data_IF_754564910911
#
_entry.id   IF_754564910911
#
_cell.length_a   1.000
_cell.length_b   1.000
_cell.length_c   1.000
_cell.angle_alpha   90.00
_cell.angle_beta   90.00
_cell.angle_gamma   90.00
#
_symmetry.space_group_name_H-M   'P 1'
#
loop_
_entity.id
_entity.type
_entity.pdbx_description
1 polymer ?
#
# COMPACT_ATOMS: atom_id res chain seq x y z
N UNK A 1 -19.72 15.21 -9.83
CA UNK A 1 -19.30 14.56 -8.64
C UNK A 1 -19.06 15.38 -7.68
N UNK A 2 -19.26 15.50 -6.34
CA UNK A 2 -18.71 15.83 -4.89
C UNK A 2 -17.30 15.59 -4.81
N UNK A 3 -16.49 16.03 -4.88
CA UNK A 3 -14.93 16.26 -4.39
C UNK A 3 -15.30 15.42 -2.87
N UNK A 4 -14.42 14.10 -2.65
CA UNK A 4 -14.26 13.99 -0.97
C UNK A 4 -13.08 14.19 -1.32
N UNK A 5 -12.72 15.02 -0.05
CA UNK A 5 -11.10 15.60 0.41
C UNK A 5 -10.45 13.88 1.19
N UNK A 6 -9.17 13.94 0.85
CA UNK A 6 -8.85 12.93 1.93
C UNK A 6 -9.00 12.97 3.41
N UNK A 7 -9.28 14.21 4.12
CA UNK A 7 -9.82 14.29 5.31
C UNK A 7 -11.06 13.64 5.73
N UNK A 8 -12.41 14.13 4.64
CA UNK A 8 -13.46 13.79 4.71
C UNK A 8 -13.02 12.20 4.58
N UNK A 9 -12.35 11.84 3.80
CA UNK A 9 -12.71 10.06 4.03
C UNK A 9 -12.18 9.39 4.74
N UNK A 10 -11.08 9.99 5.52
CA UNK A 10 -10.60 9.31 6.41
C UNK A 10 -11.09 9.62 7.90
N UNK A 11 -11.94 10.62 8.38
CA UNK A 11 -13.21 10.97 9.34
C UNK A 11 -13.92 9.85 9.20
N UNK A 12 -14.44 9.58 7.93
CA UNK A 12 -15.86 8.52 7.54
C UNK A 12 -15.08 7.01 7.71
N UNK A 13 -13.79 7.02 7.70
CA UNK A 13 -13.61 5.59 7.88
C UNK A 13 -12.97 5.20 9.41
N UNK A 14 -12.42 6.75 9.91
CA UNK A 14 -12.21 6.20 11.72
C UNK A 14 -14.36 6.28 12.18
N UNK A 15 -14.91 7.27 12.07
CA UNK A 15 -16.11 7.09 12.57
C UNK A 15 -16.88 5.63 12.14
N UNK A 16 -16.42 4.56 11.22
CA UNK A 16 -16.94 3.29 10.82
C UNK A 16 -16.14 2.36 11.63
N UNK A 17 -15.17 2.36 12.63
CA UNK A 17 -14.75 1.56 13.50
C UNK A 17 -15.25 1.89 14.97
N UNK A 18 -15.58 2.88 14.84
CA UNK A 18 -16.83 3.93 16.68
C UNK A 18 -18.11 3.30 16.04
N UNK A 19 -18.79 2.92 15.24
CA UNK A 19 -19.88 2.53 14.97
C UNK A 19 -20.39 1.44 14.77
N UNK A 20 -18.88 0.39 14.37
CA UNK A 20 -19.07 -0.99 14.66
C UNK A 20 -18.38 -1.89 16.23
N UNK A 21 -18.43 -0.92 17.30
CA UNK A 21 -17.83 -0.73 18.43
C UNK A 21 -16.41 -1.74 19.09
N UNK A 22 -15.88 -1.31 17.55
CA UNK A 22 -14.52 -1.90 17.28
C UNK A 22 -13.59 -0.95 17.82
N UNK A 23 -13.55 -0.29 19.12
CA UNK A 23 -12.56 0.74 19.92
C UNK A 23 -11.53 0.51 19.90
N UNK A 24 -11.08 -0.65 20.13
CA UNK A 24 -9.83 -1.43 20.79
C UNK A 24 -9.05 -1.45 19.82
N UNK A 25 -9.36 -1.17 18.31
CA UNK A 25 -8.41 -1.04 17.17
C UNK A 25 -7.54 0.08 16.83
N UNK A 26 -8.17 1.25 17.75
CA UNK A 26 -7.61 2.45 17.81
C UNK A 26 -6.26 2.46 18.86
N UNK A 27 -6.22 1.24 20.02
CA UNK A 27 -5.05 1.07 20.79
C UNK A 27 -4.26 0.03 20.33
N UNK A 28 -4.87 -0.80 19.54
CA UNK A 28 -4.10 -1.73 18.86
C UNK A 28 -2.64 -0.75 17.56
N UNK A 29 -3.73 0.26 17.10
CA UNK A 29 -2.82 0.96 16.06
C UNK A 29 -1.53 1.57 16.95
N UNK A 30 -2.22 2.19 17.66
CA UNK A 30 -0.88 3.23 18.13
C UNK A 30 -0.12 2.41 19.17
N UNK A 31 -0.26 1.10 19.63
CA UNK A 31 0.95 0.32 19.97
C UNK A 31 1.33 -0.53 19.29
N UNK A 32 0.67 -0.49 17.62
CA UNK A 32 1.11 -1.48 16.87
C UNK A 32 2.51 -0.74 16.12
N UNK A 33 1.65 0.72 15.69
CA UNK A 33 2.88 1.60 14.77
C UNK A 33 3.98 1.77 15.55
N UNK A 34 4.07 1.79 17.22
CA UNK A 34 5.01 2.23 18.02
C UNK A 34 5.72 1.22 17.82
N UNK A 35 5.74 0.38 18.17
CA UNK A 35 7.06 -1.25 17.91
C UNK A 35 7.42 -1.30 16.95
N UNK A 36 6.46 -0.96 15.65
CA UNK A 36 6.90 -1.44 14.12
C UNK A 36 7.70 -0.05 13.82
N UNK A 37 7.41 1.17 13.73
CA UNK A 37 8.08 2.33 13.90
C UNK A 37 9.75 2.24 14.60
N UNK A 38 9.48 1.69 16.07
CA UNK A 38 11.23 1.50 16.56
C UNK A 38 11.72 0.74 16.41
N UNK A 39 11.20 -0.74 15.72
CA UNK A 39 12.44 -1.97 15.54
C UNK A 39 13.03 -1.60 14.26
N UNK A 40 12.84 -0.90 13.23
CA UNK A 40 14.14 -0.26 12.41
C UNK A 40 15.15 0.05 13.24
N UNK A 41 15.23 1.00 14.21
CA UNK A 41 15.93 1.79 15.16
C UNK A 41 16.81 1.03 15.55
N UNK A 42 15.94 0.03 16.30
CA UNK A 42 16.62 -0.81 17.03
C UNK A 42 17.44 -1.69 16.84
N UNK A 43 17.80 -2.26 15.40
CA UNK A 43 18.38 -2.95 14.89
C UNK A 43 20.16 -2.17 14.07
N UNK A 44 19.78 -0.61 13.69
CA UNK A 44 20.48 0.13 13.94
C UNK A 44 21.71 0.33 14.55
N UNK A 45 20.64 0.65 15.61
CA UNK A 45 21.52 0.84 17.25
C UNK A 45 22.13 -0.33 17.91
N UNK A 46 21.36 -1.19 17.72
CA UNK A 46 22.04 -2.78 17.97
C UNK A 46 24.00 -3.17 17.07
N UNK A 47 23.87 -2.54 15.64
CA UNK A 47 25.00 -2.93 14.74
C UNK A 47 26.13 -1.97 15.50
N UNK A 48 25.34 -0.34 16.14
CA UNK A 48 26.31 0.63 16.59
C UNK A 48 27.19 -0.16 17.57
N UNK A 49 26.20 -0.42 18.59
CA UNK A 49 26.60 -1.32 20.25
C UNK A 49 27.57 -2.11 19.62
N UNK A 50 27.28 -3.08 19.13
CA UNK A 50 28.62 -4.15 18.61
C UNK A 50 29.44 -3.69 17.92
N UNK A 51 29.74 -2.63 17.56
CA UNK A 51 30.80 -2.61 16.45
C UNK A 51 31.59 -1.49 18.00
N UNK A 52 31.30 -1.04 18.64
CA UNK A 52 31.88 -0.40 19.57
C UNK A 52 32.27 -1.05 20.91
N UNK A 53 31.26 -2.16 21.22
CA UNK A 53 32.32 -3.30 22.08
C UNK A 53 33.01 -3.97 21.53
N UNK A 54 33.13 -4.58 20.02
CA UNK A 54 34.30 -5.07 19.82
C UNK A 54 35.08 -4.51 19.48
N UNK A 55 35.25 -3.10 19.19
CA UNK A 55 36.34 -1.83 19.04
C UNK A 55 37.34 -1.99 20.57
N UNK A 56 36.48 -2.14 21.40
CA UNK A 56 36.67 -1.83 23.33
C UNK A 56 37.34 -3.06 23.70
N UNK A 57 37.82 -3.86 22.89
CA UNK A 57 38.32 -5.04 23.60
C UNK A 57 37.83 -5.58 24.45
N UNK A 58 36.42 -5.30 24.94
CA UNK A 58 35.73 -5.59 26.03
C UNK A 58 35.77 -7.34 25.87
N UNK A 59 35.48 -7.98 27.21
CA UNK A 59 35.31 -8.79 27.91
C UNK A 59 34.38 -9.80 27.27
N UNK A 60 34.49 -11.22 26.69
CA UNK A 60 33.45 -11.75 26.51
C UNK A 60 32.07 -11.96 26.73
N UNK A 61 32.10 -11.98 27.83
CA UNK A 61 30.80 -11.87 28.74
C UNK A 61 30.27 -11.02 28.72
N UNK A 62 30.67 -9.65 28.70
CA UNK A 62 30.05 -8.22 28.48
C UNK A 62 29.39 -8.16 27.03
N UNK A 63 30.12 -8.65 26.22
CA UNK A 63 29.64 -9.14 24.47
C UNK A 63 28.40 -9.91 24.44
N UNK A 64 28.33 -11.18 24.95
CA UNK A 64 27.49 -11.83 24.25
C UNK A 64 26.25 -11.68 25.55
N UNK A 65 26.48 -11.08 26.91
CA UNK A 65 25.11 -10.40 27.12
C UNK A 65 24.67 -9.17 26.37
N UNK A 66 25.13 -8.35 26.15
CA UNK A 66 25.14 -7.45 25.26
C UNK A 66 23.93 -8.29 24.04
N UNK A 67 24.45 -8.74 23.15
CA UNK A 67 23.92 -9.62 21.79
C UNK A 67 22.72 -10.19 22.74
N UNK A 68 22.86 -11.11 23.73
CA UNK A 68 21.40 -11.59 24.15
C UNK A 68 20.36 -10.51 24.50
N UNK A 69 20.87 -9.44 25.36
CA UNK A 69 19.43 -8.39 25.67
C UNK A 69 18.89 -7.48 24.34
N UNK A 70 19.60 -7.48 23.38
CA UNK A 70 20.01 -6.89 22.30
C UNK A 70 18.58 -7.36 21.46
N UNK A 71 19.08 -8.63 20.73
CA UNK A 71 18.60 -9.74 20.41
C UNK A 71 17.28 -9.86 20.71
N UNK A 72 17.29 -9.77 22.19
CA UNK A 72 15.70 -10.00 22.38
C UNK A 72 14.70 -9.03 22.34
N UNK A 73 15.64 -7.88 22.58
CA UNK A 73 14.96 -6.34 22.04
C UNK A 73 14.10 -6.39 20.76
N UNK A 74 15.05 -6.37 19.65
CA UNK A 74 15.19 -6.51 18.43
C UNK A 74 14.07 -7.53 18.03
N UNK A 75 14.11 -8.92 18.43
CA UNK A 75 12.95 -9.71 18.05
C UNK A 75 11.59 -9.47 18.68
N UNK A 76 11.19 -8.92 20.14
CA UNK A 76 10.45 -8.41 21.01
C UNK A 76 9.60 -7.00 19.89
N UNK A 77 10.03 -6.43 19.82
CA UNK A 77 9.75 -5.10 19.38
C UNK A 77 9.34 -5.60 17.36
N UNK A 78 10.18 -6.38 16.72
CA UNK A 78 9.70 -7.04 15.26
C UNK A 78 8.22 -7.67 15.60
N UNK A 79 8.55 -8.51 16.46
CA UNK A 79 7.22 -9.63 16.85
C UNK A 79 6.18 -9.24 16.94
N UNK A 80 6.34 -8.19 18.24
CA UNK A 80 4.89 -7.62 18.74
C UNK A 80 4.36 -6.55 17.63
N UNK A 81 5.13 -5.48 16.99
CA UNK A 81 4.94 -4.81 15.30
C UNK A 81 4.15 -5.54 14.82
N UNK A 82 4.52 -7.03 14.07
CA UNK A 82 3.99 -7.59 13.65
C UNK A 82 2.39 -8.52 13.44
N UNK A 83 2.68 -9.06 15.03
CA UNK A 83 1.53 -9.23 15.32
C UNK A 83 0.10 -8.22 15.70
N UNK A 84 0.61 -6.99 16.08
CA UNK A 84 -0.42 -6.08 16.08
C UNK A 84 -0.60 -5.44 14.53
N UNK A 85 0.07 -5.55 14.11
CA UNK A 85 -0.21 -5.24 12.41
C UNK A 85 -1.33 -6.19 12.18
N UNK A 86 -1.09 -7.93 11.91
CA UNK A 86 -1.67 -8.72 11.32
C UNK A 86 -3.04 -9.05 12.24
N UNK A 87 -3.45 -8.63 12.96
CA UNK A 87 -4.63 -8.36 13.98
C UNK A 87 -5.58 -6.92 13.42
N UNK A 88 -4.42 -6.06 13.24
CA UNK A 88 -5.12 -5.01 12.45
C UNK A 88 -5.62 -5.27 11.26
N UNK A 89 -5.01 -6.14 10.50
CA UNK A 89 -5.54 -6.72 9.05
C UNK A 89 -6.57 -7.27 9.02
N UNK A 90 -6.83 -8.03 10.07
CA UNK A 90 -7.59 -8.92 10.06
C UNK A 90 -9.01 -8.13 10.76
N UNK A 91 -8.74 -7.41 11.58
CA UNK A 91 -9.67 -6.28 12.05
C UNK A 91 -10.62 -5.50 10.67
N UNK A 92 -9.18 -4.82 10.10
CA UNK A 92 -9.73 -4.09 8.76
C UNK A 92 -10.70 -5.00 7.73
N UNK A 93 -10.30 -6.25 7.91
CA UNK A 93 -11.52 -7.07 6.92
C UNK A 93 -12.29 -7.50 7.31
N UNK A 94 -12.86 -7.16 8.73
CA UNK A 94 -13.91 -7.62 8.82
C UNK A 94 -14.84 -6.38 8.86
N UNK A 95 -14.42 -5.08 8.94
CA UNK A 95 -14.98 -3.78 8.64
C UNK A 95 -15.16 -4.22 7.49
N UNK A 96 -14.52 -3.89 6.44
CA UNK A 96 -15.06 -4.81 5.16
C UNK A 96 -15.70 -5.32 4.81
N UNK A 97 -16.07 -6.41 5.62
CA UNK A 97 -17.16 -7.37 5.40
C UNK A 97 -18.46 -6.58 5.75
N UNK A 98 -18.28 -5.63 6.98
CA UNK A 98 -19.64 -4.96 7.54
C UNK A 98 -20.12 -3.86 6.59
N UNK A 99 -19.58 -3.16 5.49
CA UNK A 99 -19.50 -2.30 4.92
C UNK A 99 -20.04 -2.72 3.80
N UNK A 100 -19.35 -3.87 2.82
CA UNK A 100 -20.02 -4.77 1.79
C UNK A 100 -21.05 -4.76 2.25
N UNK A 101 -21.73 -5.49 3.17
CA UNK A 101 -23.17 -6.23 3.51
C UNK A 101 -24.25 -5.16 4.04
N UNK A 102 -23.86 -3.74 4.13
CA UNK A 102 -24.27 -2.65 4.49
C UNK A 102 -24.57 -2.02 2.94
N UNK A 103 -23.40 -2.22 2.07
CA UNK A 103 -24.02 -1.65 0.59
C UNK A 103 -24.78 -2.33 -0.38
N UNK A 104 -24.36 -3.93 0.11
CA UNK A 104 -25.24 -4.62 -0.39
C UNK A 104 -26.80 -4.39 -0.28
N UNK A 105 -27.06 -4.35 1.50
CA UNK A 105 -28.68 -4.09 1.57
C UNK A 105 -29.36 -2.97 1.33
N UNK A 106 -27.93 -2.03 1.14
CA UNK A 106 -29.15 -0.52 0.85
C UNK A 106 -28.99 -0.66 -0.80
N UNK A 107 -28.33 -1.83 -1.72
CA UNK A 107 -28.91 -2.44 -3.09
C UNK A 107 -29.88 -2.64 -3.12
N UNK A 108 -30.04 -3.80 -2.33
CA UNK A 108 -31.48 -4.41 -2.32
C UNK A 108 -33.02 -3.05 -2.02
N UNK A 109 -32.41 -2.08 -1.38
CA UNK A 109 -33.69 -1.29 -1.10
C UNK A 109 -34.38 -0.27 -2.19
N UNK A 110 -33.11 -0.15 -3.49
CA UNK A 110 -32.81 0.83 -4.52
C UNK A 110 -34.44 0.42 -5.25
N UNK A 111 -34.72 1.60 -5.76
CA UNK A 111 -35.99 1.26 -6.97
C UNK A 111 -35.53 0.51 -8.20
N UNK A 112 -36.25 -0.31 -8.63
CA UNK A 112 -35.79 -0.77 -9.78
C UNK A 112 -35.67 -0.09 -11.01
N UNK A 113 -36.61 1.02 -11.25
CA UNK A 113 -35.75 1.97 -12.12
C UNK A 113 -34.59 2.52 -12.14
N UNK A 114 -34.14 2.81 -11.12
CA UNK A 114 -32.54 3.58 -10.41
C UNK A 114 -31.43 1.81 -11.02
N UNK A 115 -31.05 0.83 -10.82
CA UNK A 115 -30.87 -0.34 -10.94
C UNK A 115 -30.62 -0.42 -12.68
N UNK A 116 -31.35 -0.37 -13.32
CA UNK A 116 -31.15 -0.47 -15.01
C UNK A 116 -30.26 1.01 -15.39
N UNK A 117 -30.12 2.15 -14.64
CA UNK A 117 -29.85 3.01 -15.25
C UNK A 117 -28.78 2.91 -15.49
N UNK A 118 -27.37 2.50 -16.28
CA UNK A 118 -26.21 2.13 -16.61
C UNK A 118 -25.07 3.15 -16.17
N UNK A 119 -25.78 4.21 -15.56
CA UNK A 119 -24.57 5.20 -14.30
C UNK A 119 -24.93 4.85 -13.45
N UNK A 120 -25.68 4.55 -12.64
CA UNK A 120 -25.99 3.65 -11.39
C UNK A 120 -25.31 2.88 -11.32
N UNK A 121 -25.36 1.63 -12.21
CA UNK A 121 -24.86 -0.09 -12.61
C UNK A 121 -23.24 0.51 -11.63
N UNK A 122 -22.51 1.33 -13.00
CA UNK A 122 -21.42 1.57 -13.29
C UNK A 122 -20.43 1.76 -11.74
N UNK A 123 -21.78 3.40 -10.99
CA UNK A 123 -21.02 3.60 -9.64
C UNK A 123 -21.16 2.87 -8.67
N UNK A 124 -22.37 1.74 -8.78
CA UNK A 124 -22.21 0.42 -7.82
C UNK A 124 -21.04 -0.83 -7.72
N UNK A 125 -20.76 -0.85 -9.08
CA UNK A 125 -19.41 -1.47 -9.35
C UNK A 125 -18.51 -1.34 -8.87
N UNK A 126 -17.87 -0.38 -8.99
CA UNK A 126 -16.90 0.74 -8.48
C UNK A 126 -17.03 0.54 -7.13
N UNK A 127 -18.48 1.10 -6.66
CA UNK A 127 -18.24 0.88 -5.00
C UNK A 127 -17.89 -1.02 -4.59
N UNK A 128 -18.48 -1.80 -5.02
CA UNK A 128 -18.28 -2.95 -4.88
C UNK A 128 -16.87 -3.39 -5.13
N UNK A 129 -15.79 -2.89 -6.10
CA UNK A 129 -14.78 -3.03 -6.45
C UNK A 129 -13.84 -2.71 -5.51
N UNK A 130 -14.08 -1.64 -5.08
CA UNK A 130 -13.41 -0.99 -3.64
C UNK A 130 -13.54 -1.92 -2.16
N UNK A 131 -13.95 -2.61 -2.42
CA UNK A 131 -14.66 -3.93 -1.11
C UNK A 131 -14.16 -4.95 -1.29
N UNK A 132 -14.17 -5.26 -2.79
CA UNK A 132 -13.16 -6.85 -3.05
C UNK A 132 -12.03 -7.19 -3.03
N UNK A 133 -11.04 -5.81 -2.63
CA UNK A 133 -9.58 -6.14 -2.92
C UNK A 133 -8.98 -5.44 -1.48
N UNK A 134 -8.28 -6.29 -0.84
CA UNK A 134 -7.05 -5.83 -0.11
C UNK A 134 -5.93 -5.15 0.28
N UNK A 135 -5.37 -4.84 -0.89
CA UNK A 135 -4.69 -4.30 -1.78
C UNK A 135 -5.27 -2.60 -2.29
N UNK A 136 -6.34 -2.55 -2.24
CA UNK A 136 -7.27 -1.27 -2.79
C UNK A 136 -8.75 -0.92 -2.03
N UNK A 137 -8.95 0.13 -2.41
CA UNK A 137 -10.07 0.81 -1.99
C UNK A 137 -10.33 0.93 -0.62
N UNK A 138 -10.83 0.07 0.07
CA UNK A 138 -11.77 0.48 1.82
C UNK A 138 -10.64 -0.32 2.53
N UNK A 139 -10.28 -1.37 2.68
CA UNK A 139 -9.07 -2.11 3.67
C UNK A 139 -7.75 -1.18 3.01
N UNK A 140 -7.11 -1.42 2.21
CA UNK A 140 -6.32 -0.96 1.71
C UNK A 140 -6.01 1.05 2.79
N UNK A 141 -6.73 1.30 2.92
CA UNK A 141 -6.68 2.83 3.22
C UNK A 141 -6.11 2.55 4.96
N UNK A 142 -6.80 1.40 5.57
CA UNK A 142 -6.44 1.06 6.99
C UNK A 142 -4.91 0.54 6.96
N UNK A 143 -4.95 -0.14 6.06
CA UNK A 143 -3.32 -0.86 6.26
C UNK A 143 -2.17 0.20 5.84
N UNK A 144 -2.37 1.14 4.79
CA UNK A 144 -1.87 1.90 4.14
C UNK A 144 -1.68 3.27 5.58
N UNK A 145 -2.65 3.17 5.96
CA UNK A 145 -2.45 4.34 7.40
C UNK A 145 -1.59 3.50 8.67
N UNK A 146 -1.76 2.64 8.82
CA UNK A 146 -0.94 1.53 9.79
C UNK A 146 0.64 1.75 9.48
N UNK A 147 1.08 1.87 8.09
CA UNK A 147 2.09 1.53 7.73
C UNK A 147 2.88 2.91 7.34
N UNK A 148 2.13 3.89 7.22
CA UNK A 148 2.36 5.81 7.39
C UNK A 148 2.86 6.13 8.49
N UNK A 149 1.75 6.10 9.48
CA UNK A 149 2.41 5.84 11.02
C UNK A 149 3.61 5.44 11.67
N UNK A 150 3.87 4.17 10.83
CA UNK A 150 4.65 3.39 11.64
C UNK A 150 6.11 3.39 11.50
N UNK A 151 5.95 4.11 9.88
CA UNK A 151 7.26 5.10 9.06
C UNK A 151 7.41 6.15 9.55
N UNK A 152 6.40 7.03 9.46
CA UNK A 152 6.80 8.41 9.92
C UNK A 152 7.17 8.27 11.48
N UNK A 153 7.04 7.34 12.22
CA UNK A 153 7.25 7.48 13.97
C UNK A 153 9.05 6.78 13.07
N UNK A 154 9.56 5.96 12.66
CA UNK A 154 10.75 5.54 12.04
C UNK A 154 11.51 7.05 11.85
N UNK A 155 10.96 7.55 11.14
CA UNK A 155 11.55 8.90 10.11
C UNK A 155 11.98 9.86 11.45
N UNK A 156 11.30 10.21 12.28
CA UNK A 156 11.59 11.30 13.25
C UNK A 156 12.15 10.52 13.73
N UNK A 157 12.36 9.43 14.74
CA UNK A 157 13.59 9.02 15.38
C UNK A 157 14.78 8.92 14.97
N UNK A 158 14.74 8.53 13.91
CA UNK A 158 15.98 8.02 12.76
C UNK A 158 16.98 9.67 12.53
N UNK A 159 16.06 11.15 12.37
CA UNK A 159 16.44 12.21 12.18
C UNK A 159 16.88 12.73 13.03
N UNK A 160 16.12 12.46 14.46
CA UNK A 160 16.45 12.60 15.84
C UNK A 160 17.96 12.43 15.84
N UNK A 161 18.12 10.99 15.84
CA UNK A 161 19.78 10.77 16.19
C UNK A 161 20.52 10.60 14.90
N UNK A 162 20.36 11.03 13.81
CA UNK A 162 21.36 11.48 12.98
C UNK A 162 21.96 12.80 12.51
N UNK A 163 20.82 13.60 13.37
CA UNK A 163 20.55 15.45 13.59
C UNK A 163 22.04 15.41 14.60
N UNK A 164 21.75 14.48 15.65
CA UNK A 164 22.78 14.25 17.13
C UNK A 164 24.53 14.18 16.56
N UNK A 165 24.65 13.50 15.66
CA UNK A 165 25.84 12.56 15.29
C UNK A 165 26.32 13.75 14.02
N UNK A 166 25.47 13.78 12.90
CA UNK A 166 25.92 13.82 11.54
C UNK A 166 24.89 14.49 10.72
N UNK A 167 24.79 15.92 11.73
CA UNK A 167 23.47 16.70 10.93
C UNK A 167 23.41 17.02 9.27
N UNK A 168 24.99 17.14 8.42
CA UNK A 168 24.86 16.99 7.33
C UNK A 168 24.33 16.13 6.66
N UNK A 169 24.33 14.35 6.99
CA UNK A 169 23.91 13.85 6.45
C UNK A 169 22.70 13.45 6.49
N UNK A 170 21.38 13.75 7.71
CA UNK A 170 20.34 14.00 8.05
C UNK A 170 19.96 15.11 6.92
N UNK A 171 20.33 16.28 6.75
CA UNK A 171 19.75 16.98 5.73
C UNK A 171 19.71 16.24 4.66
N UNK A 172 20.69 15.33 3.77
CA UNK A 172 20.96 14.73 2.20
C UNK A 172 19.18 13.78 2.48
N UNK A 173 19.78 13.06 3.27
CA UNK A 173 18.29 12.02 3.87
C UNK A 173 17.18 12.64 3.43
N UNK A 174 16.73 13.52 4.02
CA UNK A 174 15.56 14.41 3.98
C UNK A 174 15.59 14.87 2.53
N UNK A 175 16.44 15.49 2.14
CA UNK A 175 16.08 16.12 0.34
C UNK A 175 15.93 14.37 -0.51
N UNK A 176 16.86 13.82 -0.17
CA UNK A 176 16.55 12.22 -1.17
C UNK A 176 15.03 11.82 -0.71
N UNK A 177 14.59 12.12 0.17
CA UNK A 177 13.08 10.94 0.56
C UNK A 177 12.13 12.59 0.01
N UNK A 178 12.43 13.86 -0.18
CA UNK A 178 11.29 14.88 -0.76
C UNK A 178 11.51 14.22 -2.31
N UNK A 179 12.78 14.13 -2.43
CA UNK A 179 13.12 14.02 -4.15
C UNK A 179 12.16 12.36 -4.75
N UNK A 180 11.87 11.65 -3.79
CA UNK A 180 11.40 10.14 -4.17
C UNK A 180 10.29 10.78 -4.02
N UNK A 181 9.65 10.95 -2.91
CA UNK A 181 8.13 11.23 -2.52
C UNK A 181 7.72 11.95 -3.45
N UNK A 182 8.14 13.31 -4.17
CA UNK A 182 7.80 14.02 -5.43
C UNK A 182 7.98 13.03 -6.56
N UNK A 183 8.63 12.40 -6.89
CA UNK A 183 8.50 11.64 -8.01
C UNK A 183 7.08 10.32 -8.24
N UNK A 184 7.62 10.04 -6.89
CA UNK A 184 5.75 8.72 -6.68
C UNK A 184 4.51 9.97 -6.72
N UNK A 185 4.70 11.22 -6.13
CA UNK A 185 3.52 11.86 -6.54
C UNK A 185 2.99 12.10 -7.70
N UNK A 186 3.98 12.39 -8.70
CA UNK A 186 3.96 12.68 -10.16
C UNK A 186 3.53 11.13 -11.21
N UNK A 187 4.47 10.35 -10.44
CA UNK A 187 3.85 9.29 -11.10
C UNK A 187 2.06 8.76 -10.72
N UNK A 188 2.00 8.79 -9.48
CA UNK A 188 0.61 8.98 -8.76
C UNK A 188 -0.53 9.48 -10.23
N UNK A 189 0.19 10.96 -9.97
CA UNK A 189 -1.34 11.65 -10.55
C UNK A 189 -1.04 10.98 -12.03
N UNK A 190 -0.26 10.82 -12.79
CA UNK A 190 -0.40 10.25 -13.97
C UNK A 190 -1.41 9.06 -14.38
N UNK A 191 -0.68 8.20 -13.09
CA UNK A 191 -1.94 6.90 -13.39
C UNK A 191 -3.63 7.19 -13.06
N UNK A 192 -3.42 8.00 -11.78
CA UNK A 192 -4.98 8.78 -12.15
C UNK A 192 -5.59 9.11 -12.98
N UNK A 193 -4.92 9.74 -13.97
CA UNK A 193 -5.50 10.17 -15.14
C UNK A 193 -5.92 9.40 -15.97
N UNK A 194 -5.37 8.19 -15.76
CA UNK A 194 -5.25 6.87 -16.98
C UNK A 194 -6.37 6.26 -16.10
N UNK A 195 -6.73 6.27 -14.92
CA UNK A 195 -7.55 5.05 -14.41
C UNK A 195 -8.79 4.74 -14.77
N UNK A 196 -9.66 5.79 -15.52
CA UNK A 196 -10.19 5.44 -16.40
C UNK A 196 -10.82 5.10 -17.50
N UNK A 197 -9.73 5.41 -18.36
CA UNK A 197 -9.61 4.25 -19.19
C UNK A 197 -9.27 3.02 -18.85
N UNK A 198 -8.15 2.80 -18.13
CA UNK A 198 -7.59 1.64 -18.09
C UNK A 198 -8.66 0.56 -17.53
N UNK A 199 -9.87 1.52 -16.58
CA UNK A 199 -11.40 0.34 -16.26
C UNK A 199 -11.79 0.46 -17.58
N UNK A 200 -12.32 0.75 -18.26
CA UNK A 200 -12.89 1.06 -19.40
C UNK A 200 -12.42 -0.39 -19.85
N UNK A 201 -11.29 -0.36 -20.26
CA UNK A 201 -11.06 -1.46 -21.11
C UNK A 201 -10.80 -2.55 -20.29
N UNK A 202 -9.78 -2.90 -19.26
CA UNK A 202 -10.40 -3.93 -18.58
C UNK A 202 -11.62 -4.63 -18.62
N UNK A 203 -12.73 -3.65 -17.78
CA UNK A 203 -14.17 -4.28 -18.34
C UNK A 203 -14.41 -4.76 -19.36
N UNK A 204 -14.25 -4.41 -20.32
CA UNK A 204 -14.47 -4.98 -21.84
C UNK A 204 -13.47 -6.02 -22.09
N UNK A 205 -12.36 -6.46 -21.64
CA UNK A 205 -11.44 -7.24 -21.78
C UNK A 205 -11.91 -8.52 -21.10
N UNK A 206 -12.45 -7.96 -19.60
CA UNK A 206 -12.79 -9.07 -18.72
C UNK A 206 -14.25 -9.66 -19.49
N UNK A 207 -15.15 -8.84 -20.06
CA UNK A 207 -16.50 -9.55 -20.26
C UNK A 207 -16.61 -10.35 -21.39
N UNK A 208 -15.40 -9.89 -22.71
CA UNK A 208 -15.19 -11.21 -23.14
C UNK A 208 -14.44 -12.32 -22.98
N UNK A 209 -13.76 -12.68 -21.71
CA UNK A 209 -13.17 -13.45 -21.41
C UNK A 209 -13.75 -14.29 -20.86
N UNK A 210 -15.07 -13.69 -19.83
CA UNK A 210 -15.72 -14.25 -19.34
C UNK A 210 -17.11 -15.28 -20.08
N UNK A 211 -17.35 -14.34 -21.49
CA UNK A 211 -17.71 -15.17 -22.33
C UNK A 211 -17.38 -15.97 -22.97
N UNK A 212 -16.34 -16.42 -23.26
CA UNK A 212 -15.61 -16.79 -23.82
C UNK A 212 -15.60 -18.25 -23.11
N UNK A 213 -15.23 -18.20 -21.72
CA UNK A 213 -14.99 -19.46 -20.30
C UNK A 213 -16.37 -19.84 -19.64
N UNK A 214 -17.58 -19.16 -20.08
CA UNK A 214 -18.83 -19.84 -19.74
C UNK A 214 -19.40 -20.91 -20.52
N UNK A 215 -19.46 -22.05 -19.62
CA UNK A 215 -19.99 -22.73 -20.44
C UNK A 215 -21.31 -22.71 -21.13
N UNK A 216 -22.50 -22.02 -20.18
CA UNK A 216 -23.73 -21.45 -20.86
C UNK A 216 -23.60 -21.00 -22.05
N UNK A 217 -22.44 -20.15 -22.70
CA UNK A 217 -22.62 -19.62 -24.06
C UNK A 217 -21.98 -20.91 -24.95
N UNK A 218 -20.99 -21.78 -24.16
CA UNK A 218 -20.48 -22.67 -25.41
C UNK A 218 -21.69 -23.43 -26.02
N UNK A 219 -22.27 -23.74 -26.13
CA UNK A 219 -23.34 -24.40 -27.12
C UNK A 219 -23.51 -23.46 -28.02
N UNK A 220 -24.14 -22.12 -28.32
CA UNK A 220 -24.40 -20.61 -28.48
C UNK A 220 -22.75 -20.54 -29.84
N UNK A 221 -22.04 -20.59 -28.90
CA UNK A 221 -20.57 -19.83 -29.43
C UNK A 221 -20.27 -20.94 -30.61
N UNK A 222 -20.56 -22.81 -30.78
CA UNK A 222 -20.60 -23.59 -31.24
C UNK A 222 -21.56 -23.36 -32.47
N UNK A 223 -22.93 -23.76 -32.29
CA UNK A 223 -23.80 -23.41 -33.59
C UNK A 223 -23.70 -22.07 -34.39
N UNK A 224 -23.57 -21.44 -33.16
CA UNK A 224 -23.50 -19.69 -34.79
C UNK A 224 -21.71 -19.90 -34.56
N UNK A 225 -20.89 -20.36 -34.85
CA UNK A 225 -19.29 -20.50 -35.08
C UNK A 225 -18.68 -19.10 -34.74
N UNK A 226 -19.36 -18.18 -33.66
CA UNK A 226 -18.69 -17.18 -32.94
C UNK A 226 -16.93 -17.27 -32.28
N UNK A 227 -16.46 -18.13 -32.60
CA UNK A 227 -15.46 -18.15 -31.60
C UNK A 227 -14.28 -17.40 -32.28
N UNK A 228 -14.39 -17.38 -33.99
CA UNK A 228 -13.01 -16.88 -34.84
C UNK A 228 -13.51 -15.14 -34.21
N UNK A 229 -15.06 -15.11 -33.89
CA UNK A 229 -15.20 -13.39 -34.22
C UNK A 229 -15.00 -13.04 -32.30
N UNK A 230 -15.21 -14.04 -31.61
CA UNK A 230 -15.57 -13.15 -30.58
C UNK A 230 -13.59 -13.68 -30.22
N UNK A 231 -12.90 -13.94 -30.03
CA UNK A 231 -11.27 -14.47 -29.88
C UNK A 231 -10.75 -12.95 -30.70
N UNK A 232 -11.05 -12.98 -31.45
CA UNK A 232 -10.48 -11.78 -32.38
C UNK A 232 -10.78 -10.57 -31.90
N UNK A 233 -11.83 -10.34 -31.22
CA UNK A 233 -12.71 -8.92 -30.31
C UNK A 233 -11.61 -8.88 -29.17
N UNK A 234 -11.92 -9.98 -28.64
CA UNK A 234 -10.86 -10.49 -27.34
C UNK A 234 -9.08 -9.47 -27.29
N UNK A 235 -9.09 -10.37 -28.09
CA UNK A 235 -7.21 -10.00 -28.82
C UNK A 235 -7.40 -8.23 -28.74
N UNK A 236 -7.94 -7.91 -29.52
CA UNK A 236 -8.14 -6.18 -30.07
C UNK A 236 -8.14 -5.73 -28.81
N UNK A 237 -9.57 -5.89 -27.52
CA UNK A 237 -9.54 -5.37 -26.70
C UNK A 237 -8.28 -5.35 -25.53
N UNK A 238 -8.08 -7.03 -25.38
CA UNK A 238 -6.61 -6.92 -24.69
C UNK A 238 -5.12 -6.04 -25.39
N UNK A 239 -4.86 -5.90 -26.38
CA UNK A 239 -4.48 -5.10 -26.80
C UNK A 239 -3.92 -3.96 -26.51
N UNK A 240 -5.28 -3.38 -26.37
CA UNK A 240 -5.34 -2.21 -25.90
C UNK A 240 -5.34 -1.46 -24.53
N UNK A 241 -6.00 -2.60 -23.73
CA UNK A 241 -5.79 -2.74 -22.19
C UNK A 241 -4.50 -2.81 -22.05
N UNK A 242 -3.39 -3.98 -23.00
CA UNK A 242 -2.10 -3.79 -22.50
C UNK A 242 -1.44 -2.78 -22.83
N UNK A 243 -1.70 -2.25 -23.92
CA UNK A 243 -0.65 -0.96 -24.57
C UNK A 243 -0.65 0.29 -23.04
N UNK A 244 -2.22 0.50 -22.68
CA UNK A 244 -2.58 1.41 -21.84
C UNK A 244 -1.48 1.14 -20.51
N UNK A 245 -1.46 -0.31 -20.16
CA UNK A 245 -0.84 -1.06 -19.07
C UNK A 245 0.48 -1.01 -19.26
N UNK A 246 1.39 -0.90 -20.42
CA UNK A 246 2.61 -0.94 -20.90
C UNK A 246 3.31 0.57 -20.51
N UNK A 247 2.08 1.38 -20.50
CA UNK A 247 2.55 2.68 -21.05
C UNK A 247 2.76 3.35 -19.59
N UNK A 248 1.67 2.94 -18.58
CA UNK A 248 1.54 3.19 -17.51
C UNK A 248 2.96 2.85 -16.67
N UNK A 249 3.27 1.71 -16.72
CA UNK A 249 4.35 0.83 -16.40
C UNK A 249 5.60 1.15 -17.38
N UNK A 250 5.82 2.02 -18.44
CA UNK A 250 7.17 2.45 -18.24
C UNK A 250 7.28 4.45 -17.76
N UNK A 251 6.15 4.62 -17.67
CA UNK A 251 6.04 6.08 -16.38
C UNK A 251 6.67 5.35 -15.11
N UNK A 252 6.02 4.16 -14.65
CA UNK A 252 6.69 3.63 -13.23
C UNK A 252 8.50 3.75 -13.60
N UNK A 253 9.09 3.15 -14.50
CA UNK A 253 10.44 2.89 -14.36
C UNK A 253 10.85 4.24 -14.97
N UNK A 254 10.16 4.80 -15.26
CA UNK A 254 10.77 6.43 -15.18
C UNK A 254 10.87 7.07 -13.99
N UNK A 255 10.01 7.52 -13.19
CA UNK A 255 10.28 8.14 -11.55
C UNK A 255 10.69 7.16 -10.68
N UNK A 256 10.60 5.89 -11.07
CA UNK A 256 11.42 4.82 -10.15
C UNK A 256 12.80 4.92 -10.49
N UNK A 257 13.42 4.79 -11.85
CA UNK A 257 14.81 5.23 -11.84
C UNK A 257 14.90 6.11 -11.40
N UNK A 258 14.96 7.79 -11.53
CA UNK A 258 14.88 8.68 -10.93
C UNK A 258 14.75 8.90 -9.34
N UNK A 259 13.87 8.11 -8.55
CA UNK A 259 14.02 7.55 -7.05
C UNK A 259 15.40 7.12 -6.89
N UNK A 260 15.61 6.30 -7.81
CA UNK A 260 16.97 4.98 -7.60
C UNK A 260 18.43 5.58 -7.28
N UNK A 261 18.45 6.89 -8.71
CA UNK A 261 19.57 7.70 -8.76
C UNK A 261 19.46 8.40 -7.86
N UNK A 262 18.95 9.10 -7.25
CA UNK A 262 18.62 10.06 -6.08
C UNK A 262 19.53 9.09 -4.57
N UNK A 263 18.71 7.86 -4.54
CA UNK A 263 19.29 7.28 -3.28
C UNK A 263 20.86 6.83 -3.62
N UNK A 264 21.02 6.68 -4.79
CA UNK A 264 22.63 6.23 -4.94
C UNK A 264 23.50 7.30 -4.36
N UNK A 265 22.79 8.38 -5.38
CA UNK A 265 23.93 9.83 -4.97
C UNK A 265 24.03 9.64 -3.50
N UNK A 266 22.73 9.85 -3.09
CA UNK A 266 22.88 10.09 -1.39
C UNK A 266 23.96 8.93 -0.54
N UNK A 267 24.28 7.73 -0.97
CA UNK A 267 24.81 7.00 -0.26
C UNK A 267 26.13 7.39 -0.77
N UNK A 268 26.70 7.24 -2.28
CA UNK A 268 27.75 7.98 -2.22
C UNK A 268 28.10 8.50 -1.58
N UNK A 269 27.69 10.19 -1.65
CA UNK A 269 28.03 11.47 -0.72
C UNK A 269 27.66 10.91 0.88
N UNK A 270 26.98 10.44 1.41
CA UNK A 270 27.24 10.04 2.60
C UNK A 270 28.58 9.43 2.86
N UNK A 271 28.59 7.98 2.66
CA UNK A 271 30.39 7.16 2.63
C UNK A 271 31.13 7.83 2.29
N UNK A 272 31.23 9.28 1.48
CA UNK A 272 32.80 10.02 1.18
C UNK A 272 32.71 11.06 1.93
N UNK A 273 31.59 11.50 3.17
CA UNK A 273 31.83 12.26 4.00
C UNK A 273 31.97 11.35 5.57
N UNK A 274 31.69 10.44 5.29
CA UNK A 274 32.30 9.12 6.53
C UNK A 274 33.60 9.04 6.57
N UNK A 275 33.99 8.91 5.58
CA UNK A 275 35.52 8.84 5.33
C UNK A 275 36.76 10.15 5.19
N UNK A 276 36.28 10.91 5.27
CA UNK A 276 36.85 12.23 5.62
C UNK A 276 36.63 12.81 6.91
#
# INVERSE_FOLDING_TARGET
MRKYTLLSTLKRQLKSISEEGLWYMYLIYMFGTAFAGIAPVLTTVFSQIMTELISSSSQSDQIIRAVCMLTAGTVLAFGAGHLLQNICEALSMNLRSFEFLRCASLYHDVEFKKIEDPAFADRVQVGFEAMQSDGRGFQAVYNNLYALLSNAISILVFVILLSLKVPVIALLCLVSALVSSLANYLYSQYVGKRKEEQSHWSRKSYYFSDTLSDFNYGKDIRVFGLQPFLSEKYKSVSDKHLNIYGDVNRHFVYYGGLSAVGLLLQNAVSYFLIIK
#
